data_IF_996155714400
#
_entry.id   IF_996155714400
#
_cell.length_a   1.000
_cell.length_b   1.000
_cell.length_c   1.000
_cell.angle_alpha   90.00
_cell.angle_beta   90.00
_cell.angle_gamma   90.00
#
_symmetry.space_group_name_H-M   'P 1'
#
loop_
_entity.id
_entity.type
_entity.pdbx_description
1 polymer ?
#
# COMPACT_ATOMS: atom_id res chain seq x y z
N UNK A 1 35.51 62.81 -2.84
CA UNK A 1 34.13 63.70 -3.01
C UNK A 1 33.43 63.02 -3.56
N UNK A 2 32.42 62.08 -3.58
CA UNK A 2 31.11 62.62 -3.29
C UNK A 2 30.43 62.76 -4.89
N UNK A 3 29.68 61.60 -5.09
CA UNK A 3 27.99 62.02 -5.73
C UNK A 3 27.54 61.29 -6.11
N UNK A 4 26.14 61.10 -4.80
CA UNK A 4 25.53 60.00 -4.71
C UNK A 4 24.61 60.29 -6.13
N UNK A 5 24.02 59.30 -6.92
CA UNK A 5 22.52 59.64 -7.62
C UNK A 5 21.35 58.46 -6.93
N UNK A 6 20.60 58.86 -6.16
CA UNK A 6 19.23 58.26 -5.87
C UNK A 6 18.02 57.84 -6.88
N UNK A 7 18.46 56.94 -7.58
CA UNK A 7 16.93 57.30 -8.21
C UNK A 7 15.48 56.00 -7.44
N UNK A 8 14.59 57.13 -7.01
CA UNK A 8 13.35 56.57 -6.90
C UNK A 8 12.36 56.28 -8.10
N UNK A 9 12.33 55.01 -7.88
CA UNK A 9 11.26 54.28 -8.72
C UNK A 9 10.14 53.96 -7.81
N UNK A 10 9.23 54.24 -8.64
CA UNK A 10 7.75 54.25 -8.46
C UNK A 10 7.34 53.15 -8.34
N UNK A 11 6.96 51.84 -7.28
CA UNK A 11 6.37 51.17 -7.26
C UNK A 11 4.67 51.31 -7.72
N UNK A 12 4.29 51.00 -8.94
CA UNK A 12 2.62 50.89 -8.83
C UNK A 12 1.99 49.18 -8.37
N UNK A 13 1.51 49.89 -6.94
CA UNK A 13 0.62 48.65 -6.35
C UNK A 13 -0.68 48.32 -7.75
N UNK A 14 -0.13 47.51 -8.31
CA UNK A 14 -1.24 46.35 -9.33
C UNK A 14 -2.27 45.46 -8.30
N UNK A 15 -3.33 45.98 -7.70
CA UNK A 15 -3.89 44.41 -7.45
C UNK A 15 -4.45 43.05 -8.43
N UNK A 16 -3.58 42.80 -8.39
CA UNK A 16 -3.89 41.23 -9.17
C UNK A 16 -4.90 40.07 -8.72
N UNK A 17 -6.05 40.69 -8.79
CA UNK A 17 -7.41 39.24 -8.71
C UNK A 17 -6.69 38.26 -9.06
N UNK A 18 -6.00 37.06 -7.95
CA UNK A 18 -5.66 35.71 -8.03
C UNK A 18 -7.33 34.96 -8.24
N UNK A 19 -7.18 35.00 -9.60
CA UNK A 19 -8.40 33.67 -9.52
C UNK A 19 -8.95 32.91 -8.22
N UNK A 20 -9.91 32.10 -7.93
CA UNK A 20 -10.63 31.21 -7.06
C UNK A 20 -9.53 30.35 -7.64
N UNK A 21 -8.88 29.67 -6.53
CA UNK A 21 -8.25 28.47 -6.34
C UNK A 21 -9.24 27.37 -6.84
N UNK A 22 -9.09 26.89 -8.17
CA UNK A 22 -10.58 25.93 -8.46
C UNK A 22 -9.93 24.50 -8.23
N UNK A 23 -10.18 24.02 -6.53
CA UNK A 23 -9.92 22.52 -6.42
C UNK A 23 -8.52 22.01 -6.28
N UNK A 24 -8.06 22.93 -5.57
CA UNK A 24 -6.54 22.19 -5.19
C UNK A 24 -7.30 20.46 -3.94
N UNK A 25 -6.72 19.57 -4.31
CA UNK A 25 -7.58 18.43 -3.67
C UNK A 25 -7.08 18.55 -2.25
N UNK A 26 -7.87 18.07 -1.54
CA UNK A 26 -7.55 18.40 0.17
C UNK A 26 -6.85 17.54 0.51
N UNK A 27 -5.66 18.15 1.00
CA UNK A 27 -4.23 17.01 1.29
C UNK A 27 -4.98 16.03 2.13
N UNK A 28 -4.85 14.80 2.17
CA UNK A 28 -5.31 13.91 3.42
C UNK A 28 -4.87 14.25 4.83
N UNK A 29 -5.69 14.47 5.76
CA UNK A 29 -4.82 15.11 6.79
C UNK A 29 -4.34 14.04 7.73
N UNK A 30 -2.68 13.81 8.13
CA UNK A 30 -2.58 12.39 8.51
C UNK A 30 -2.90 11.70 9.97
N UNK A 31 -3.75 12.66 10.28
CA UNK A 31 -4.64 12.01 11.41
C UNK A 31 -5.34 11.35 11.08
N UNK A 32 -6.14 11.13 10.16
CA UNK A 32 -7.39 10.30 9.64
C UNK A 32 -6.83 9.52 9.24
N UNK A 33 -5.85 8.63 8.86
CA UNK A 33 -5.82 7.29 8.44
C UNK A 33 -5.20 6.75 9.73
N UNK A 34 -6.33 5.31 10.23
CA UNK A 34 -5.63 4.91 10.80
C UNK A 34 -4.41 3.79 11.02
N UNK A 35 -3.61 3.13 11.85
CA UNK A 35 -2.46 2.57 11.73
C UNK A 35 -3.07 0.99 11.00
N UNK A 36 -2.04 0.30 10.44
CA UNK A 36 -2.54 -0.85 9.66
C UNK A 36 -1.38 -1.61 10.43
N UNK A 37 -1.92 -2.48 11.19
CA UNK A 37 -1.25 -4.05 11.36
C UNK A 37 0.31 -3.41 12.56
N UNK A 38 -0.48 -2.17 13.57
CA UNK A 38 0.88 -1.79 14.26
C UNK A 38 1.61 -0.50 13.48
N UNK A 39 2.02 -0.54 12.45
CA UNK A 39 2.67 0.78 11.79
C UNK A 39 1.84 1.70 11.39
N UNK A 40 2.16 2.96 11.83
CA UNK A 40 1.46 4.51 12.11
C UNK A 40 1.81 4.92 11.14
N UNK A 41 1.01 5.59 9.86
CA UNK A 41 1.26 6.37 8.91
C UNK A 41 2.12 7.82 8.99
N UNK A 42 2.80 7.64 7.77
CA UNK A 42 4.32 8.54 7.58
C UNK A 42 3.75 9.48 6.30
N UNK A 43 3.33 10.49 6.25
CA UNK A 43 2.81 10.80 4.65
C UNK A 43 4.24 11.61 4.60
N UNK A 44 4.85 12.40 5.52
CA UNK A 44 6.18 12.84 5.57
C UNK A 44 7.40 12.73 4.85
N UNK A 45 7.39 11.69 5.41
CA UNK A 45 8.58 10.48 5.26
C UNK A 45 8.42 9.35 3.78
N UNK A 46 7.37 9.06 3.38
CA UNK A 46 6.80 8.16 2.80
C UNK A 46 5.21 8.98 1.48
N UNK A 47 5.39 10.09 0.96
CA UNK A 47 4.04 10.73 0.29
C UNK A 47 4.00 9.74 -0.79
N UNK A 48 2.45 9.99 -0.81
CA UNK A 48 1.40 9.35 -1.73
C UNK A 48 0.52 10.05 -2.16
N UNK A 49 0.39 10.86 -2.72
CA UNK A 49 -0.36 12.18 -3.04
C UNK A 49 -0.30 11.84 -4.48
N UNK A 50 0.90 11.35 -5.40
CA UNK A 50 0.98 11.07 -6.72
C UNK A 50 1.99 9.55 -7.00
N UNK A 51 1.02 9.11 -8.26
CA UNK A 51 1.70 8.18 -8.75
C UNK A 51 3.08 7.56 -8.87
N UNK A 52 4.14 9.12 -8.92
CA UNK A 52 5.34 9.05 -9.01
C UNK A 52 5.88 9.02 -7.17
N UNK A 53 5.08 9.80 -6.77
CA UNK A 53 5.60 9.74 -5.10
C UNK A 53 5.53 8.33 -4.30
N UNK A 54 4.42 7.43 -5.02
CA UNK A 54 3.73 6.41 -4.39
C UNK A 54 5.39 5.15 -4.45
N UNK A 55 5.44 5.52 -5.98
CA UNK A 55 6.73 4.37 -5.79
C UNK A 55 7.92 4.81 -5.69
N UNK A 56 8.19 6.43 -5.92
CA UNK A 56 9.88 6.89 -4.90
C UNK A 56 9.60 6.71 -3.73
N UNK A 57 8.22 6.33 -2.53
CA UNK A 57 8.55 5.91 -1.32
C UNK A 57 8.61 4.61 -1.27
N UNK A 58 8.36 3.46 -2.02
CA UNK A 58 8.30 2.14 -2.11
C UNK A 58 9.50 1.89 -1.78
N UNK A 59 9.99 2.21 -3.33
CA UNK A 59 12.11 2.01 -3.15
C UNK A 59 12.44 2.43 -2.11
N UNK A 60 11.99 3.67 -1.45
CA UNK A 60 13.11 4.25 0.38
C UNK A 60 12.56 3.27 1.23
N UNK A 61 11.22 2.87 1.15
CA UNK A 61 11.08 1.74 2.11
C UNK A 61 11.97 0.77 2.10
N UNK A 62 11.56 0.14 0.89
CA UNK A 62 12.33 -1.48 0.73
C UNK A 62 13.69 -1.13 0.75
N UNK A 63 14.14 0.07 0.32
CA UNK A 63 16.00 0.71 1.02
C UNK A 63 16.50 0.62 2.11
N UNK A 64 15.48 1.28 3.34
CA UNK A 64 16.03 1.24 4.45
C UNK A 64 14.84 -0.54 5.35
N UNK A 65 14.83 -0.94 4.41
CA UNK A 65 14.34 -2.25 5.14
C UNK A 65 13.54 -2.06 5.58
N UNK A 66 12.34 -0.73 5.65
CA UNK A 66 10.74 -0.93 6.44
C UNK A 66 9.79 -1.38 5.36
N UNK A 67 9.86 -3.22 5.18
CA UNK A 67 9.11 -3.84 4.69
C UNK A 67 7.70 -4.04 5.16
N UNK A 68 7.66 -3.81 6.51
CA UNK A 68 6.25 -3.75 7.34
C UNK A 68 5.17 -1.92 7.07
N UNK A 69 6.09 -1.21 6.78
CA UNK A 69 5.32 0.44 6.23
C UNK A 69 5.18 0.20 5.00
N UNK A 70 6.30 -0.65 3.84
CA UNK A 70 5.69 -0.95 2.68
C UNK A 70 4.75 -1.76 2.36
N UNK A 71 4.49 -2.84 3.13
CA UNK A 71 3.39 -3.86 2.78
C UNK A 71 1.98 -3.30 3.77
N UNK A 72 2.01 -2.24 4.87
CA UNK A 72 0.92 -1.65 5.65
C UNK A 72 0.13 -0.09 4.74
N UNK A 73 1.00 0.10 4.09
CA UNK A 73 1.11 1.83 3.39
C UNK A 73 0.92 1.63 2.31
N UNK A 74 1.84 0.88 1.61
CA UNK A 74 1.92 1.36 0.18
C UNK A 74 2.03 0.46 -0.82
N UNK A 75 1.61 -0.93 -0.54
CA UNK A 75 0.91 -1.70 -1.77
C UNK A 75 -0.39 -1.65 -0.87
N UNK A 76 -1.46 -1.99 -2.11
CA UNK A 76 -2.62 -2.48 -2.17
C UNK A 76 -3.21 -2.81 -1.00
N UNK A 77 -4.05 -2.16 -0.12
CA UNK A 77 -4.81 -2.61 0.92
C UNK A 77 -5.66 -3.82 0.80
N UNK A 78 -6.66 -4.10 -0.24
CA UNK A 78 -7.28 -4.96 -0.67
C UNK A 78 -6.11 -6.64 -1.08
N UNK A 79 -5.49 -6.19 -1.39
CA UNK A 79 -4.78 -7.34 -1.69
C UNK A 79 -3.61 -7.61 -0.36
N UNK A 80 -3.15 -6.69 0.36
CA UNK A 80 -2.12 -7.32 1.87
C UNK A 80 -3.11 -7.47 3.00
N UNK A 81 -4.70 -7.02 3.10
CA UNK A 81 -5.65 -7.88 3.37
C UNK A 81 -5.63 -9.04 3.38
N UNK A 82 -6.06 -9.47 2.19
CA UNK A 82 -6.43 -11.01 1.40
C UNK A 82 -5.40 -11.68 1.63
N UNK A 83 -3.98 -11.27 1.72
CA UNK A 83 -2.70 -12.43 2.08
C UNK A 83 -2.83 -12.62 3.21
N UNK A 84 -3.00 -11.46 4.07
CA UNK A 84 -3.10 -11.93 5.94
C UNK A 84 -4.26 -12.66 5.83
N UNK A 85 -5.73 -12.85 5.41
CA UNK A 85 -6.11 -13.68 5.55
C UNK A 85 -6.15 -14.58 5.19
N UNK A 86 -5.64 -14.95 4.11
CA UNK A 86 -5.16 -16.46 3.35
C UNK A 86 -4.21 -17.18 4.16
N UNK A 87 -3.54 -16.06 4.87
CA UNK A 87 -2.33 -16.45 5.29
C UNK A 87 -2.07 -17.13 6.91
N UNK A 88 -4.05 -16.45 7.52
CA UNK A 88 -4.16 -16.67 8.92
C UNK A 88 -5.72 -17.44 9.06
N UNK A 89 -6.13 -18.14 7.98
CA UNK A 89 -7.06 -18.59 7.49
C UNK A 89 -7.15 -20.40 8.33
N UNK A 90 -8.09 -20.78 8.78
CA UNK A 90 -8.13 -22.11 9.58
C UNK A 90 -7.65 -22.35 10.38
N UNK A 91 -8.35 -23.69 11.77
CA UNK A 91 -8.05 -24.05 12.77
C UNK A 91 -6.78 -24.55 12.96
N UNK A 92 -6.18 -25.40 11.71
CA UNK A 92 -4.38 -25.88 11.71
C UNK A 92 -3.48 -24.71 11.49
N UNK A 93 -3.92 -23.72 11.29
CA UNK A 93 -2.66 -22.65 11.02
C UNK A 93 -1.92 -22.37 11.76
N UNK A 94 0.02 -22.35 11.41
CA UNK A 94 0.44 -21.97 12.91
C UNK A 94 0.53 -21.02 13.20
N UNK A 95 0.00 -19.81 12.93
CA UNK A 95 0.13 -18.71 13.71
C UNK A 95 -0.67 -18.51 14.54
N UNK A 96 -2.00 -19.55 14.40
CA UNK A 96 -3.42 -19.10 15.43
C UNK A 96 -3.10 -19.94 16.52
N UNK A 97 -2.18 -21.56 16.37
CA UNK A 97 -1.73 -22.31 16.93
C UNK A 97 -0.40 -21.44 18.06
N UNK A 98 0.40 -20.64 17.28
CA UNK A 98 1.38 -19.72 18.69
C UNK A 98 0.89 -18.79 19.03
N UNK A 99 -0.52 -17.93 18.12
CA UNK A 99 -1.01 -16.85 19.12
C UNK A 99 -1.62 -17.20 20.38
N UNK A 100 -2.75 -18.60 20.27
CA UNK A 100 -3.23 -19.53 21.11
C UNK A 100 -2.40 -19.85 22.17
N UNK A 101 -0.99 -20.67 21.74
CA UNK A 101 0.09 -20.43 22.82
C UNK A 101 0.32 -19.79 24.20
N UNK A 102 0.62 -18.61 23.21
CA UNK A 102 0.80 -17.42 23.93
C UNK A 102 0.04 -16.72 24.56
N UNK A 103 -1.23 -16.57 24.02
CA UNK A 103 -2.10 -16.24 25.44
C UNK A 103 -2.80 -17.03 26.45
N UNK A 104 -2.63 -18.64 26.15
CA UNK A 104 -2.62 -19.23 27.54
C UNK A 104 -1.72 -18.94 28.39
N UNK A 105 -0.45 -18.70 27.70
CA UNK A 105 0.55 -18.32 28.89
C UNK A 105 0.00 -17.14 29.96
N UNK A 106 -0.11 -16.53 28.60
CA UNK A 106 -0.57 -14.97 29.60
C UNK A 106 -1.71 -15.10 30.49
N UNK A 107 -2.42 -15.70 30.41
CA UNK A 107 -3.52 -15.96 31.19
C UNK A 107 -3.26 -16.89 31.94
N UNK A 108 -2.26 -17.69 32.58
CA UNK A 108 -2.06 -18.31 33.53
C UNK A 108 -0.65 -17.39 34.42
N UNK A 109 -0.12 -16.56 33.85
CA UNK A 109 0.60 -15.27 34.41
C UNK A 109 -0.42 -14.58 35.20
N UNK A 110 -1.48 -13.96 34.47
CA UNK A 110 -2.47 -12.97 34.79
C UNK A 110 -2.74 -13.49 36.40
N UNK A 111 -3.43 -15.37 36.28
CA UNK A 111 -4.14 -15.69 36.96
C UNK A 111 -2.76 -15.83 38.39
N UNK A 112 -1.53 -16.14 38.19
CA UNK A 112 -0.38 -16.27 38.71
C UNK A 112 -0.14 -14.86 39.46
N UNK A 113 -0.18 -14.03 39.25
CA UNK A 113 0.45 -12.65 39.53
C UNK A 113 -0.04 -11.31 38.65
N UNK A 114 -1.28 -11.14 38.68
CA UNK A 114 -1.76 -10.28 38.36
C UNK A 114 -1.39 -8.62 37.97
N UNK A 115 -0.14 -8.30 38.41
CA UNK A 115 0.39 -6.64 38.25
C UNK A 115 1.58 -7.15 37.34
N UNK A 116 1.77 -8.55 37.26
CA UNK A 116 3.21 -8.84 36.38
C UNK A 116 2.79 -8.20 34.89
N UNK A 117 1.55 -8.29 34.63
CA UNK A 117 1.26 -7.76 33.10
C UNK A 117 0.12 -6.68 33.20
N UNK A 118 1.21 -5.58 32.29
CA UNK A 118 0.60 -4.39 32.00
C UNK A 118 -1.03 -4.52 31.39
N UNK A 119 -1.75 -3.42 31.48
CA UNK A 119 -3.14 -3.60 31.43
C UNK A 119 -3.42 -3.31 29.75
N UNK A 120 -2.18 -3.14 28.48
CA UNK A 120 -1.97 -3.88 27.31
C UNK A 120 -2.28 -5.37 26.90
N UNK A 121 -1.36 -5.79 27.73
CA UNK A 121 -0.66 -7.36 27.25
C UNK A 121 -1.65 -8.42 28.19
N UNK A 122 -2.93 -7.56 28.77
CA UNK A 122 -4.30 -8.48 29.56
C UNK A 122 -5.09 -9.22 28.73
N UNK A 123 -5.25 -10.59 29.28
CA UNK A 123 -6.18 -11.56 28.34
C UNK A 123 -7.68 -11.39 28.64
N UNK A 124 -8.18 -10.90 27.78
CA UNK A 124 -9.69 -10.79 28.14
C UNK A 124 -10.14 -12.26 29.15
N UNK A 125 -10.89 -12.45 30.28
CA UNK A 125 -11.61 -13.70 30.97
C UNK A 125 -12.62 -14.53 30.17
N UNK A 126 -13.71 -13.07 29.48
CA UNK A 126 -14.65 -13.82 28.59
C UNK A 126 -14.22 -14.65 27.22
N UNK A 127 -14.99 -15.63 26.49
CA UNK A 127 -14.84 -16.53 25.72
C UNK A 127 -14.64 -15.14 24.28
N UNK A 128 -15.86 -14.32 23.76
CA UNK A 128 -15.90 -13.79 22.98
C UNK A 128 -14.56 -12.80 22.97
N UNK A 129 -13.57 -12.42 24.17
CA UNK A 129 -12.87 -11.43 23.89
C UNK A 129 -11.36 -11.96 23.47
N UNK A 130 -11.16 -13.43 24.33
CA UNK A 130 -9.97 -14.32 23.75
C UNK A 130 -9.99 -14.73 22.25
N UNK A 131 -11.20 -15.06 22.15
CA UNK A 131 -11.53 -15.20 20.37
C UNK A 131 -10.76 -13.86 19.49
N UNK A 132 -11.79 -12.99 19.47
CA UNK A 132 -11.47 -11.78 19.54
C UNK A 132 -9.77 -11.35 19.15
N UNK A 133 -9.12 -11.42 20.37
CA UNK A 133 -8.05 -11.47 20.48
C UNK A 133 -7.30 -12.25 19.62
N UNK A 134 -7.58 -13.20 19.84
CA UNK A 134 -6.62 -14.33 19.24
C UNK A 134 -6.48 -14.03 17.65
N UNK A 135 -8.09 -13.87 17.25
CA UNK A 135 -7.45 -13.57 16.34
C UNK A 135 -7.20 -12.49 15.39
N UNK A 136 -7.11 -11.32 16.08
CA UNK A 136 -5.93 -9.88 16.17
C UNK A 136 -4.99 -10.66 16.02
N UNK A 137 -4.37 -11.49 17.27
CA UNK A 137 -2.72 -11.96 17.38
C UNK A 137 -2.56 -12.56 16.33
N UNK A 138 -3.07 -13.74 15.74
CA UNK A 138 -2.71 -14.48 14.42
C UNK A 138 -2.69 -13.31 12.90
N UNK A 139 -3.93 -12.56 13.15
CA UNK A 139 -3.33 -11.51 12.01
C UNK A 139 -2.08 -10.93 12.16
N UNK A 140 -1.31 -10.69 12.79
CA UNK A 140 -0.23 -10.16 13.30
C UNK A 140 1.18 -10.83 13.57
N UNK A 141 0.84 -11.74 13.87
CA UNK A 141 1.80 -13.16 13.24
C UNK A 141 1.95 -13.02 11.74
N UNK A 142 0.31 -13.66 11.15
CA UNK A 142 0.41 -13.69 9.72
C UNK A 142 1.22 -12.61 8.86
N UNK A 143 0.59 -11.12 9.21
CA UNK A 143 1.76 -9.70 8.47
C UNK A 143 3.09 -9.61 8.93
N UNK A 144 3.74 -10.54 9.83
CA UNK A 144 5.05 -10.46 9.99
C UNK A 144 5.59 -11.87 9.78
N UNK A 145 4.55 -12.39 8.84
CA UNK A 145 5.54 -13.69 7.72
C UNK A 145 5.14 -12.52 6.26
N UNK A 146 4.14 -12.09 6.26
CA UNK A 146 4.35 -11.57 4.64
C UNK A 146 5.86 -10.93 4.94
N UNK A 147 5.63 -10.03 5.55
CA UNK A 147 6.89 -9.18 5.63
C UNK A 147 8.18 -9.17 5.53
N UNK A 148 8.30 -10.22 6.04
CA UNK A 148 9.27 -11.38 6.02
C UNK A 148 9.58 -12.50 4.42
N UNK A 149 8.48 -12.65 4.02
CA UNK A 149 8.69 -13.00 2.51
C UNK A 149 8.98 -11.76 1.57
N UNK A 150 8.44 -10.30 2.03
CA UNK A 150 9.08 -9.19 0.80
C UNK A 150 10.50 -9.18 1.31
N UNK A 151 10.85 -9.25 2.24
CA UNK A 151 12.07 -8.57 2.70
C UNK A 151 13.52 -9.87 2.03
N UNK A 152 12.72 -11.31 1.89
CA UNK A 152 13.61 -12.19 1.39
C UNK A 152 13.51 -11.87 -0.13
N UNK A 153 12.30 -11.95 -0.59
CA UNK A 153 11.95 -11.56 -2.07
C UNK A 153 12.85 -10.35 -2.66
N UNK A 154 13.02 -9.17 -1.86
CA UNK A 154 13.67 -8.43 -2.28
C UNK A 154 15.62 -8.55 -2.08
N UNK A 155 15.71 -9.77 -1.04
CA UNK A 155 17.19 -9.66 -1.04
C UNK A 155 17.66 -11.05 -2.37
N UNK A 156 16.97 -11.85 -2.68
CA UNK A 156 17.07 -12.54 -3.36
C UNK A 156 17.00 -12.16 -4.88
N UNK A 157 16.09 -11.09 -5.07
CA UNK A 157 16.37 -10.75 -6.27
C UNK A 157 16.37 -9.08 -6.52
N UNK A 158 17.61 -8.61 -6.43
CA UNK A 158 17.59 -7.56 -6.48
C UNK A 158 17.65 -6.73 -7.71
N UNK A 159 17.12 -7.51 -8.86
CA UNK A 159 17.02 -6.89 -9.59
C UNK A 159 15.69 -6.00 -9.85
N UNK A 160 14.37 -6.61 -9.28
CA UNK A 160 13.13 -5.57 -8.78
C UNK A 160 13.28 -4.49 -8.50
N UNK A 161 13.95 -4.24 -7.71
CA UNK A 161 14.75 -3.01 -6.68
C UNK A 161 15.80 -2.01 -7.96
N UNK A 162 16.06 -2.39 -8.77
CA UNK A 162 16.65 -1.62 -10.31
C UNK A 162 15.70 -1.31 -10.88
N UNK A 163 14.96 -2.17 -11.13
CA UNK A 163 13.66 -1.94 -12.24
C UNK A 163 12.68 -0.86 -11.43
N UNK A 164 12.08 -0.94 -10.31
CA UNK A 164 11.56 0.15 -9.74
C UNK A 164 11.86 1.39 -10.03
N UNK A 165 13.53 1.52 -9.35
CA UNK A 165 14.05 2.49 -10.02
C UNK A 165 14.16 3.41 -11.20
N UNK A 166 14.16 2.16 -12.37
CA UNK A 166 14.15 2.45 -13.92
C UNK A 166 12.93 3.41 -14.21
N UNK A 167 12.07 2.78 -13.31
CA UNK A 167 10.21 3.08 -13.42
C UNK A 167 10.35 4.32 -13.04
N UNK A 168 10.88 4.64 -11.63
CA UNK A 168 10.77 5.94 -10.93
C UNK A 168 11.46 7.34 -11.85
N UNK A 169 12.24 6.93 -13.09
CA UNK A 169 13.38 7.72 -13.46
C UNK A 169 12.90 8.20 -15.06
N UNK A 170 12.58 6.95 -15.63
CA UNK A 170 11.72 6.84 -17.11
C UNK A 170 10.46 6.19 -17.26
N UNK A 171 10.09 5.94 -15.96
CA UNK A 171 8.79 6.08 -16.33
C UNK A 171 7.84 6.79 -17.35
N UNK A 172 6.95 6.40 -17.65
CA UNK A 172 5.31 7.26 -17.89
C UNK A 172 4.76 7.04 -17.37
N UNK A 173 4.68 8.54 -16.54
CA UNK A 173 3.67 8.86 -15.19
C UNK A 173 2.49 9.48 -15.72
N UNK A 174 0.93 9.00 -15.04
CA UNK A 174 -0.06 10.27 -16.10
C UNK A 174 0.45 11.17 -14.57
N UNK A 175 -0.66 12.37 -15.76
CA UNK A 175 -0.53 13.62 -14.83
C UNK A 175 -0.97 13.81 -13.16
N UNK A 176 -0.28 14.65 -12.57
CA UNK A 176 -0.56 14.76 -11.02
C UNK A 176 -2.31 15.41 -10.90
N UNK A 177 -2.74 15.59 -12.22
CA UNK A 177 -4.23 16.24 -11.90
C UNK A 177 -5.28 15.36 -12.48
N UNK A 178 -4.46 14.31 -13.31
CA UNK A 178 -5.47 13.12 -14.40
C UNK A 178 -6.01 12.48 -13.34
N UNK A 179 -7.64 12.82 -13.70
CA UNK A 179 -8.87 11.98 -13.20
C UNK A 179 -8.51 10.43 -13.68
N UNK A 180 -8.58 9.59 -12.14
CA UNK A 180 -8.54 8.18 -12.27
C UNK A 180 -7.88 7.39 -11.01
N UNK A 181 -8.45 6.03 -11.16
CA UNK A 181 -8.32 5.55 -9.83
C UNK A 181 -7.06 4.27 -10.26
N UNK A 182 -6.66 4.13 -11.16
CA UNK A 182 -5.37 3.38 -11.79
C UNK A 182 -4.05 4.37 -12.75
N UNK A 183 -3.17 3.29 -12.57
CA UNK A 183 -1.92 3.92 -13.55
C UNK A 183 -0.97 2.72 -13.96
N UNK A 184 -0.76 2.99 -15.20
CA UNK A 184 -0.01 1.64 -15.62
C UNK A 184 1.65 3.10 -16.00
N UNK A 185 2.35 2.48 -15.10
CA UNK A 185 3.79 2.90 -15.30
C UNK A 185 4.41 1.89 -16.26
N UNK A 186 4.55 2.41 -17.70
CA UNK A 186 5.52 1.77 -18.84
C UNK A 186 6.56 2.11 -18.96
N UNK A 187 7.96 1.28 -19.34
CA UNK A 187 9.41 2.03 -19.82
C UNK A 187 9.52 1.69 -21.66
N UNK A 188 9.37 2.93 -21.99
CA UNK A 188 9.65 2.99 -23.51
C UNK A 188 10.44 1.67 -24.04
N UNK A 189 11.49 1.41 -23.49
CA UNK A 189 12.36 0.15 -23.83
C UNK A 189 11.83 -0.99 -23.46
N UNK A 190 11.12 -1.48 -22.74
CA UNK A 190 10.32 -2.97 -21.87
C UNK A 190 8.97 -3.24 -22.31
N UNK A 191 8.24 -3.44 -23.35
CA UNK A 191 6.93 -4.18 -23.46
C UNK A 191 6.52 -4.42 -22.51
N UNK A 192 7.41 -5.66 -21.94
CA UNK A 192 6.91 -6.67 -21.06
C UNK A 192 6.98 -6.01 -19.33
N UNK A 193 6.86 -5.35 -19.21
CA UNK A 193 6.92 -4.60 -17.95
C UNK A 193 6.18 -3.06 -17.58
N UNK A 194 5.86 -3.61 -16.76
CA UNK A 194 4.59 -2.46 -16.60
C UNK A 194 4.73 -2.83 -14.65
N UNK A 195 4.70 -1.21 -14.21
CA UNK A 195 3.91 -0.53 -12.25
C UNK A 195 2.74 -0.80 -12.38
N UNK A 196 1.80 -1.21 -11.72
CA UNK A 196 0.03 -1.05 -11.85
C UNK A 196 0.30 -0.03 -10.52
N UNK A 197 -0.28 0.54 -10.34
CA UNK A 197 -0.88 1.43 -9.45
C UNK A 197 -2.15 1.55 -9.37
N UNK A 198 -2.78 1.86 -8.03
CA UNK A 198 -4.31 1.85 -7.94
C UNK A 198 -4.14 3.28 -7.12
N UNK A 199 -5.26 4.48 -7.11
CA UNK A 199 -5.81 5.16 -5.92
C UNK A 199 -6.98 5.13 -5.35
N UNK A 200 -7.12 4.98 -4.24
CA UNK A 200 -8.25 4.52 -3.16
C UNK A 200 -7.56 5.60 -1.55
N UNK A 201 -9.01 6.00 -1.45
CA UNK A 201 -9.25 7.21 -0.31
C UNK A 201 -8.07 8.53 -0.78
N UNK A 202 -7.95 8.75 -1.73
CA UNK A 202 -6.99 10.05 -1.74
C UNK A 202 -5.88 9.57 -2.06
N UNK A 203 -5.27 8.26 -1.56
CA UNK A 203 -3.54 8.09 -1.75
C UNK A 203 -3.69 7.58 -2.80
N UNK A 204 -2.15 7.01 -3.51
CA UNK A 204 -1.68 6.12 -4.61
C UNK A 204 -1.21 4.75 -4.12
N UNK A 205 -0.92 3.80 -4.36
CA UNK A 205 -0.59 2.48 -3.68
C UNK A 205 -0.04 1.65 -5.25
N UNK A 206 0.53 0.78 -4.73
CA UNK A 206 1.65 -0.40 -5.83
C UNK A 206 0.66 -1.50 -5.57
N UNK A 207 0.21 -1.53 -6.42
CA UNK A 207 -0.67 -3.32 -7.13
C UNK A 207 0.40 -4.26 -7.07
N UNK A 208 -0.20 -5.36 -6.77
CA UNK A 208 0.95 -6.54 -6.62
C UNK A 208 -0.15 -7.58 -8.16
N UNK A 209 0.31 -6.99 -9.37
CA UNK A 209 -0.18 -7.10 -10.59
C UNK A 209 0.93 -7.35 -11.44
N UNK A 210 1.17 -8.90 -11.94
CA UNK A 210 1.60 -8.89 -13.32
C UNK A 210 1.47 -8.46 -14.14
N UNK A 211 1.78 -8.17 -15.64
CA UNK A 211 0.90 -7.27 -16.51
C UNK A 211 0.92 -8.54 -17.05
N UNK A 212 -0.41 -8.38 -17.53
CA UNK A 212 -1.56 -10.14 -17.50
C UNK A 212 -0.54 -10.60 -18.78
N UNK A 213 -0.66 -12.16 -17.90
CA UNK A 213 0.01 -13.04 -18.75
C UNK A 213 -0.86 -13.30 -20.05
N UNK A 214 -0.47 -12.69 -21.18
CA UNK A 214 -1.66 -12.61 -22.12
C UNK A 214 -3.13 -13.12 -22.18
N UNK A 215 -4.13 -12.32 -21.69
CA UNK A 215 -4.90 -13.38 -21.18
C UNK A 215 -5.15 -13.65 -22.52
N UNK A 216 -5.32 -15.47 -22.41
CA UNK A 216 -5.88 -16.57 -23.10
C UNK A 216 -6.37 -16.26 -24.41
N UNK A 217 -6.76 -16.05 -25.43
CA UNK A 217 -7.47 -15.69 -26.10
C UNK A 217 -8.29 -16.54 -25.97
N UNK A 218 -9.13 -15.31 -25.96
CA UNK A 218 -10.94 -15.72 -25.66
C UNK A 218 -11.52 -16.65 -26.33
N UNK A 219 -11.47 -18.00 -25.47
CA UNK A 219 -11.75 -19.52 -26.72
C UNK A 219 -13.05 -18.74 -27.83
N UNK A 220 -12.13 -19.55 -28.89
CA UNK A 220 -12.43 -19.28 -30.31
C UNK A 220 -14.36 -18.91 -30.00
N UNK A 221 -15.31 -18.51 -30.05
CA UNK A 221 -16.64 -18.64 -30.26
C UNK A 221 -16.76 -19.87 -31.21
N UNK A 222 -17.23 -20.48 -30.33
CA UNK A 222 -17.38 -21.77 -31.22
C UNK A 222 -18.23 -22.01 -32.72
N UNK A 223 -18.38 -22.27 -33.14
CA UNK A 223 -18.97 -21.74 -34.79
C UNK A 223 -20.36 -22.37 -33.98
N UNK A 224 -21.66 -21.51 -34.16
CA UNK A 224 -23.23 -22.14 -33.80
C UNK A 224 -22.78 -22.70 -34.94
N UNK A 225 -24.06 -23.99 -34.71
CA UNK A 225 -24.17 -24.84 -35.62
C UNK A 225 -24.94 -23.89 -36.30
N UNK A 226 -25.29 -24.19 -37.65
CA UNK A 226 -26.27 -23.71 -38.32
C UNK A 226 -27.33 -24.61 -38.67
N UNK A 227 -28.92 -24.45 -38.36
CA UNK A 227 -29.96 -25.40 -37.84
C UNK A 227 -30.47 -26.02 -39.31
N UNK A 228 -29.94 -27.56 -39.14
CA UNK A 228 -30.60 -28.32 -40.66
C UNK A 228 -31.27 -27.71 -41.21
N UNK A 229 -31.72 -27.41 -42.12
CA UNK A 229 -33.05 -27.27 -43.41
C UNK A 229 -34.01 -28.98 -43.05
N UNK A 230 -35.44 -28.52 -42.53
CA UNK A 230 -36.11 -29.51 -41.98
C UNK A 230 -36.54 -30.16 -43.88
N UNK A 231 -36.52 -30.73 -44.17
CA UNK A 231 -36.66 -32.17 -45.08
C UNK A 231 -38.66 -32.59 -45.10
N UNK A 232 -39.53 -31.67 -45.86
CA UNK A 232 -40.75 -32.19 -46.17
C UNK A 232 -40.94 -33.29 -46.69
#
# INVERSE_FOLDING_TARGET
>A
MRAAVVALGLAAAGLVASPPAAGQPKVVEPEEVPPRYGQTFRPKAYPQGTAREVVASAIAAAEKGDYAYLAAHLLDPAFVDGRVDAMSAGPSNPYRKAAEAELLRLRDIQRKTPDAISAARRVPDDARGFDDRLAADTKALAFGQLTRLMRDKFTDDPEVLKDLRKFARAGTFPDPGAPGDAAKVELPDVKDRAVFLKRAAGRWYVENRQADEKAAPAPAAEPKKEPEPKTN
#
